data_IF_874655017256
#
_entry.id   IF_874655017256
#
_cell.length_a   1.000
_cell.length_b   1.000
_cell.length_c   1.000
_cell.angle_alpha   90.00
_cell.angle_beta   90.00
_cell.angle_gamma   90.00
#
_symmetry.space_group_name_H-M   'P 1'
#
loop_
_entity.id
_entity.type
_entity.pdbx_description
1 polymer ?
#
# COMPACT_ATOMS: atom_id res chain seq x y z
N UNK A 1 20.38 17.45 17.12
CA UNK A 1 20.27 15.97 16.66
C UNK A 1 19.40 14.75 16.65
N UNK A 2 18.52 15.09 18.30
CA UNK A 2 17.50 14.57 18.72
C UNK A 2 16.16 14.47 17.99
N UNK A 3 16.23 16.04 17.85
CA UNK A 3 14.83 16.16 16.83
C UNK A 3 14.63 15.44 15.46
N UNK A 4 16.25 15.57 14.88
CA UNK A 4 16.33 14.59 13.45
C UNK A 4 15.97 13.17 13.46
N UNK A 5 16.52 12.54 15.01
CA UNK A 5 16.39 10.90 14.82
C UNK A 5 14.82 10.67 14.99
N UNK A 6 14.12 12.00 15.70
CA UNK A 6 12.43 11.44 16.34
C UNK A 6 11.89 11.42 14.23
N UNK A 7 12.65 12.17 13.90
CA UNK A 7 11.84 12.59 12.43
C UNK A 7 12.19 11.39 11.33
N UNK A 8 13.73 10.83 11.59
CA UNK A 8 14.38 9.43 10.86
C UNK A 8 13.33 8.18 11.44
N UNK A 9 13.27 8.33 12.76
CA UNK A 9 11.73 7.50 13.48
C UNK A 9 10.21 7.57 12.19
N UNK A 10 9.78 8.45 12.90
CA UNK A 10 8.13 9.24 11.74
C UNK A 10 8.71 9.10 10.54
N UNK A 11 9.53 9.26 9.64
CA UNK A 11 9.73 9.15 8.76
C UNK A 11 9.85 7.10 7.90
N UNK A 12 10.49 6.57 8.65
CA UNK A 12 10.71 4.91 8.19
C UNK A 12 9.37 4.67 8.90
N UNK A 13 8.53 4.80 9.77
CA UNK A 13 7.33 4.23 10.07
C UNK A 13 6.24 4.78 8.68
N UNK A 14 6.59 5.83 8.37
CA UNK A 14 5.30 6.56 7.14
C UNK A 14 5.66 6.05 5.76
N UNK A 15 7.24 5.82 5.46
CA UNK A 15 7.15 4.75 4.68
C UNK A 15 7.01 3.52 4.41
N UNK A 16 7.15 2.94 5.62
CA UNK A 16 6.79 1.62 5.64
C UNK A 16 5.34 1.66 5.27
N UNK A 17 4.17 2.26 5.85
CA UNK A 17 3.11 2.03 5.18
C UNK A 17 2.62 2.58 3.73
N UNK A 18 3.54 3.17 3.26
CA UNK A 18 3.67 3.83 1.62
C UNK A 18 4.01 2.21 1.25
N UNK A 19 5.09 2.01 1.54
CA UNK A 19 6.49 0.72 1.05
C UNK A 19 5.14 -0.51 0.81
N UNK A 20 4.30 -1.26 2.07
CA UNK A 20 2.82 -1.57 1.76
C UNK A 20 2.13 -1.68 0.83
N UNK A 21 1.97 -0.65 0.74
CA UNK A 21 0.60 0.32 -0.51
C UNK A 21 1.41 -0.26 -1.67
N UNK A 22 2.85 0.23 -2.06
CA UNK A 22 3.49 0.10 -3.46
C UNK A 22 3.96 -1.56 -4.15
N UNK A 23 4.37 -1.94 -2.98
CA UNK A 23 4.27 -3.20 -3.44
C UNK A 23 2.79 -3.98 -3.63
N UNK A 24 1.72 -4.25 -3.60
CA UNK A 24 0.68 -4.22 -3.94
C UNK A 24 0.42 -3.51 -5.28
N UNK A 25 0.75 -2.51 -5.52
CA UNK A 25 1.06 -1.81 -6.98
C UNK A 25 1.71 -2.32 -7.67
N UNK A 26 3.11 -2.72 -7.43
CA UNK A 26 3.89 -3.17 -8.19
C UNK A 26 3.43 -4.78 -8.40
N UNK A 27 3.08 -5.62 -7.99
CA UNK A 27 2.74 -7.29 -7.89
C UNK A 27 1.84 -6.89 -9.27
N UNK A 28 0.14 -5.82 -9.11
CA UNK A 28 -0.30 -5.43 -10.01
C UNK A 28 -0.03 -5.51 -11.31
N UNK A 29 1.14 -4.43 -11.38
CA UNK A 29 1.48 -3.77 -12.81
C UNK A 29 2.31 -5.00 -13.34
N UNK A 30 3.71 -5.50 -12.63
CA UNK A 30 4.26 -6.48 -13.14
C UNK A 30 3.75 -7.80 -13.99
N UNK A 31 2.77 -8.00 -13.34
CA UNK A 31 2.08 -9.09 -14.39
C UNK A 31 1.37 -8.65 -15.42
N UNK A 32 0.28 -6.98 -15.42
CA UNK A 32 -0.41 -6.73 -16.34
C UNK A 32 0.33 -5.77 -17.50
N UNK A 33 1.03 -4.92 -17.05
CA UNK A 33 1.58 -4.17 -16.92
C UNK A 33 1.11 -2.69 -17.04
N UNK A 34 -0.35 -2.66 -16.81
CA UNK A 34 -1.00 -1.44 -16.31
C UNK A 34 -1.44 -0.96 -14.75
N UNK A 35 -1.50 0.53 -14.56
CA UNK A 35 -1.53 0.83 -13.82
C UNK A 35 -2.96 0.99 -12.66
N UNK A 36 -2.94 0.22 -11.45
CA UNK A 36 -4.67 -0.02 -10.91
C UNK A 36 -4.64 1.48 -10.03
N UNK A 37 -5.19 2.10 -10.27
CA UNK A 37 -5.23 3.82 -9.83
C UNK A 37 -6.72 3.18 -8.69
N UNK A 38 -7.18 2.16 -8.81
CA UNK A 38 -8.46 2.01 -7.34
C UNK A 38 -7.62 1.16 -6.60
N UNK A 39 -6.17 0.76 -6.29
CA UNK A 39 -5.52 0.02 -5.26
C UNK A 39 -5.07 0.93 -4.18
N UNK A 40 -5.08 2.22 -4.61
CA UNK A 40 -5.23 3.03 -3.34
C UNK A 40 -6.53 3.22 -2.53
N UNK A 41 -8.09 3.50 -2.89
CA UNK A 41 -8.94 3.11 -2.58
C UNK A 41 -9.57 1.78 -2.66
N UNK A 42 -8.91 0.64 -2.01
CA UNK A 42 -9.09 -0.50 -2.10
C UNK A 42 -8.09 -0.68 -0.31
N UNK A 43 -7.28 -0.27 -0.46
CA UNK A 43 -6.53 0.32 0.86
C UNK A 43 -7.41 1.28 2.16
N UNK A 44 -7.95 2.65 1.28
CA UNK A 44 -8.78 2.82 1.82
C UNK A 44 -10.03 2.24 2.76
N UNK A 45 -10.89 1.18 1.80
CA UNK A 45 -12.18 0.34 2.07
C UNK A 45 -11.55 -0.35 2.99
N UNK A 46 -10.23 -1.01 3.13
CA UNK A 46 -9.73 -1.78 4.25
C UNK A 46 -9.75 -1.07 5.42
N UNK A 47 -8.67 0.46 5.29
CA UNK A 47 -8.85 0.77 6.66
C UNK A 47 -10.66 1.38 7.36
N UNK A 48 -11.67 1.16 6.32
CA UNK A 48 -12.89 1.73 7.12
C UNK A 48 -13.74 -0.12 7.36
N UNK A 49 -13.27 -0.85 6.67
CA UNK A 49 -13.35 -2.72 7.26
C UNK A 49 -12.48 -2.45 8.24
N UNK A 50 -11.74 -2.22 8.92
CA UNK A 50 -10.63 -2.68 9.64
C UNK A 50 -11.79 -1.75 10.95
N UNK A 51 -11.76 -0.60 11.09
CA UNK A 51 -12.61 0.16 11.74
C UNK A 51 -13.95 0.09 12.16
N UNK A 52 -14.99 -0.27 11.60
CA UNK A 52 -16.40 -0.91 11.61
C UNK A 52 -16.09 -2.31 12.21
N UNK A 53 -15.11 -3.40 12.16
CA UNK A 53 -14.52 -4.64 12.30
C UNK A 53 -14.50 -4.75 14.03
N UNK A 54 -13.36 -3.87 14.24
CA UNK A 54 -13.25 -3.43 15.79
C UNK A 54 -14.30 -2.92 16.42
N UNK A 55 -14.96 -1.67 15.86
CA UNK A 55 -16.30 -1.34 16.60
C UNK A 55 -17.37 -2.22 17.02
N UNK A 56 -17.66 -3.35 16.29
CA UNK A 56 -18.69 -4.13 16.32
C UNK A 56 -18.10 -5.51 17.28
N UNK A 57 -16.34 -5.86 16.84
CA UNK A 57 -15.97 -6.78 18.26
C UNK A 57 -16.28 -6.20 19.18
N UNK A 58 -15.98 -5.03 19.25
CA UNK A 58 -16.10 -4.48 20.76
C UNK A 58 -17.17 -4.07 21.31
N UNK A 59 -18.35 -3.94 20.55
CA UNK A 59 -19.89 -3.87 21.01
C UNK A 59 -20.51 -5.60 21.35
N UNK A 60 -19.54 -6.44 20.93
CA UNK A 60 -19.71 -7.73 20.80
C UNK A 60 -19.51 -8.30 21.91
N UNK A 61 -18.65 -7.44 22.66
CA UNK A 61 -17.79 -7.68 24.19
C UNK A 61 -16.27 -8.31 24.00
N UNK A 62 -15.82 -8.40 22.89
CA UNK A 62 -14.86 -8.83 22.79
C UNK A 62 -13.60 -7.91 23.15
N UNK A 63 -13.39 -7.89 24.21
CA UNK A 63 -12.48 -6.47 25.01
C UNK A 63 -11.00 -6.63 24.91
N UNK A 64 -10.47 -7.93 24.76
CA UNK A 64 -9.17 -8.48 24.51
C UNK A 64 -8.49 -8.19 23.56
N UNK A 65 -7.81 -6.59 23.36
CA UNK A 65 -6.94 -6.05 22.28
C UNK A 65 -6.42 -6.59 21.43
N UNK A 66 -5.48 -7.91 21.66
CA UNK A 66 -4.85 -8.72 20.80
C UNK A 66 -5.61 -9.28 19.84
N UNK A 67 -7.06 -10.13 20.77
CA UNK A 67 -7.70 -10.92 19.74
C UNK A 67 -8.65 -10.09 18.82
N UNK A 68 -9.19 -9.38 19.89
CA UNK A 68 -9.51 -8.17 18.64
C UNK A 68 -9.05 -7.94 17.48
N UNK A 69 -7.54 -7.29 17.42
CA UNK A 69 -6.80 -6.86 16.20
C UNK A 69 -6.51 -8.04 15.01
N UNK A 70 -6.42 -9.28 16.45
CA UNK A 70 -6.32 -10.37 15.12
C UNK A 70 -7.51 -10.84 14.10
N UNK A 71 -8.47 -10.44 15.00
CA UNK A 71 -9.85 -10.77 14.10
C UNK A 71 -10.30 -9.97 12.95
N UNK A 72 -9.63 -8.41 13.62
CA UNK A 72 -9.91 -7.04 12.77
C UNK A 72 -9.05 -7.63 11.53
N UNK A 73 -7.82 -7.79 11.64
CA UNK A 73 -7.16 -8.38 10.50
C UNK A 73 -7.26 -9.68 9.59
N UNK A 74 -8.02 -10.67 10.04
CA UNK A 74 -8.36 -11.50 9.28
C UNK A 74 -9.27 -11.20 8.22
N UNK A 75 -10.63 -10.64 9.12
CA UNK A 75 -11.80 -9.93 8.60
C UNK A 75 -11.36 -9.27 7.37
N UNK A 76 -10.83 -7.99 7.76
CA UNK A 76 -10.18 -6.72 6.76
C UNK A 76 -9.28 -7.34 5.68
N UNK A 77 -8.42 -7.84 5.96
CA UNK A 77 -7.74 -9.18 4.59
C UNK A 77 -9.00 -9.74 3.84
N UNK A 78 -10.16 -10.88 4.55
CA UNK A 78 -11.16 -11.77 3.46
C UNK A 78 -11.48 -10.71 2.85
N UNK A 79 -12.33 -9.35 3.60
CA UNK A 79 -13.31 -8.85 3.18
C UNK A 79 -12.82 -7.53 1.83
N UNK A 80 -11.56 -7.28 2.37
CA UNK A 80 -10.77 -6.33 1.20
C UNK A 80 -10.37 -6.79 -0.01
N UNK A 81 -9.66 -8.55 -0.28
CA UNK A 81 -9.49 -9.09 -0.76
C UNK A 81 -10.75 -9.52 -2.03
N UNK A 82 -12.22 -9.51 -0.99
CA UNK A 82 -13.55 -9.80 -2.09
C UNK A 82 -13.51 -8.76 -2.75
N UNK A 83 -12.82 -7.37 -2.23
CA UNK A 83 -13.06 -5.91 -3.21
C UNK A 83 -11.95 -6.17 -4.27
N UNK A 84 -10.88 -6.39 -3.75
CA UNK A 84 -9.43 -6.50 -4.96
C UNK A 84 -10.13 -7.25 -6.26
N UNK A 85 -10.45 -8.20 -5.47
CA UNK A 85 -11.11 -9.56 -6.63
C UNK A 85 -12.23 -8.98 -7.86
N UNK A 86 -12.98 -8.62 -7.08
CA UNK A 86 -14.66 -7.63 -7.64
C UNK A 86 -13.95 -6.71 -8.58
N UNK A 87 -12.59 -5.73 -8.20
CA UNK A 87 -12.48 -4.85 -8.99
C UNK A 87 -12.09 -5.87 -10.22
N UNK A 88 -10.70 -6.85 -9.49
CA UNK A 88 -10.54 -7.04 -11.41
C UNK A 88 -11.28 -7.93 -12.55
N UNK A 89 -12.28 -8.29 -11.26
CA UNK A 89 -13.25 -9.02 -12.54
C UNK A 89 -14.91 -8.14 -13.13
N UNK A 90 -14.65 -6.85 -12.62
CA UNK A 90 -15.57 -5.65 -13.24
C UNK A 90 -14.89 -4.81 -14.02
N UNK A 91 -13.88 -4.39 -13.67
CA UNK A 91 -13.12 -3.45 -13.96
C UNK A 91 -12.09 -3.70 -14.98
N UNK A 92 -11.03 -4.76 -14.68
CA UNK A 92 -10.08 -4.98 -15.51
C UNK A 92 -9.95 -5.96 -16.91
N UNK A 93 -11.16 -7.41 -15.54
CA UNK A 93 -10.75 -8.22 -16.93
C UNK A 93 -11.61 -8.77 -18.27
N UNK A 94 -12.57 -7.41 -18.08
CA UNK A 94 -13.15 -7.68 -19.33
C UNK A 94 -12.43 -6.49 -20.34
N UNK A 95 -11.77 -5.38 -20.31
CA UNK A 95 -10.57 -4.66 -20.54
C UNK A 95 -9.19 -5.13 -21.30
N UNK A 96 -8.65 -6.41 -20.92
CA UNK A 96 -7.72 -6.73 -21.28
C UNK A 96 -7.04 -7.18 -22.62
N UNK A 97 -8.18 -7.47 -23.48
CA UNK A 97 -7.93 -7.50 -24.58
C UNK A 97 -8.47 -6.32 -25.66
N UNK A 98 -8.57 -4.91 -24.97
CA UNK A 98 -9.01 -3.11 -25.61
C UNK A 98 -7.61 -2.58 -25.48
N UNK A 99 -7.94 -1.22 -26.05
CA UNK A 99 -6.79 -0.78 -26.48
C UNK A 99 -6.17 -0.10 -25.19
N UNK A 100 -4.87 0.20 -24.88
CA UNK A 100 -4.16 0.12 -23.99
C UNK A 100 -4.66 1.31 -22.96
N UNK A 101 -5.40 2.19 -22.84
CA UNK A 101 -6.05 3.05 -22.25
C UNK A 101 -7.26 2.76 -21.55
N UNK A 102 -7.92 1.93 -22.15
CA UNK A 102 -9.07 1.70 -21.31
C UNK A 102 -9.18 1.25 -20.13
N UNK A 103 -8.25 0.42 -20.10
CA UNK A 103 -8.14 -0.36 -18.33
C UNK A 103 -7.85 0.73 -17.70
N UNK A 104 -7.02 1.81 -18.07
CA UNK A 104 -6.57 3.04 -17.14
C UNK A 104 -7.68 3.93 -16.81
N UNK A 105 -8.61 4.05 -17.93
CA UNK A 105 -10.03 4.87 -17.51
C UNK A 105 -10.90 4.34 -16.87
N UNK A 106 -10.90 3.24 -17.15
CA UNK A 106 -11.90 2.18 -15.85
C UNK A 106 -10.96 2.14 -14.46
N UNK A 107 -10.37 1.99 -14.24
CA UNK A 107 -9.09 1.97 -12.88
C UNK A 107 -9.66 3.39 -12.52
N UNK A 108 -9.37 4.35 -13.04
CA UNK A 108 -9.83 5.91 -12.17
C UNK A 108 -11.34 5.99 -12.24
N UNK A 109 -12.28 5.54 -12.92
CA UNK A 109 -13.57 5.38 -12.63
C UNK A 109 -14.10 4.27 -11.78
N UNK A 110 -13.56 3.24 -11.48
CA UNK A 110 -13.48 2.52 -10.14
C UNK A 110 -12.85 3.15 -8.86
N UNK A 111 -11.84 3.84 -8.65
CA UNK A 111 -11.32 4.89 -7.91
C UNK A 111 -12.40 6.04 -7.11
N UNK A 112 -12.81 6.88 -7.87
CA UNK A 112 -14.20 7.46 -7.82
C UNK A 112 -15.71 6.78 -7.55
N UNK A 113 -15.79 5.72 -8.25
CA UNK A 113 -17.08 4.57 -7.67
C UNK A 113 -16.53 4.26 -5.71
N UNK A 114 -15.14 3.63 -5.90
CA UNK A 114 -15.15 3.35 -4.09
C UNK A 114 -15.20 4.69 -3.51
N UNK A 115 -14.65 5.50 -3.71
CA UNK A 115 -14.83 6.48 -3.09
C UNK A 115 -16.02 7.20 -2.80
N UNK A 116 -16.86 7.63 -3.78
CA UNK A 116 -18.17 7.78 -3.56
C UNK A 116 -19.07 6.93 -3.04
N UNK A 117 -18.98 5.30 -2.99
CA UNK A 117 -19.34 4.46 -2.34
C UNK A 117 -19.03 4.55 -0.46
N UNK A 118 -17.75 4.40 -0.40
CA UNK A 118 -17.65 5.05 0.96
C UNK A 118 -18.22 6.12 1.80
N UNK A 119 -18.33 7.18 0.76
CA UNK A 119 -18.28 8.55 1.27
C UNK A 119 -20.15 8.61 1.32
N UNK A 120 -21.22 7.43 0.44
CA UNK A 120 -22.31 7.74 0.95
C UNK A 120 -23.10 6.96 2.02
N UNK A 121 -21.72 5.62 1.95
CA UNK A 121 -22.50 4.44 3.42
C UNK A 121 -21.49 4.87 4.45
N UNK A 122 -20.60 5.75 4.87
CA UNK A 122 -19.87 6.22 5.77
C UNK A 122 -19.79 7.98 6.36
N UNK A 123 -20.59 8.53 5.35
CA UNK A 123 -20.32 10.07 5.66
C UNK A 123 -19.48 10.57 4.78
N UNK A 124 -19.29 12.15 5.31
CA UNK A 124 -17.97 12.95 4.61
C UNK A 124 -17.36 13.46 5.51
N UNK A 125 -17.43 12.56 6.91
CA UNK A 125 -16.90 13.51 8.19
C UNK A 125 -15.50 12.56 8.43
N UNK A 126 -14.81 12.72 8.54
CA UNK A 126 -13.25 12.22 9.31
C UNK A 126 -13.75 11.03 10.26
N UNK A 127 -13.57 10.15 10.61
CA UNK A 127 -14.06 8.63 11.79
C UNK A 127 -12.74 8.78 12.47
N UNK A 128 -12.50 9.04 13.66
CA UNK A 128 -11.46 9.00 15.05
C UNK A 128 -11.90 7.60 14.98
N UNK A 129 -10.58 7.02 15.83
CA UNK A 129 -10.53 5.75 16.73
C UNK A 129 -9.28 6.39 17.35
N UNK A 130 -10.22 6.03 18.77
CA UNK A 130 -9.27 6.42 20.19
C UNK A 130 -7.58 5.55 19.41
N UNK A 131 -6.70 5.92 20.59
CA UNK A 131 -5.25 5.07 20.55
C UNK A 131 -5.59 4.16 21.32
N UNK A 132 -5.21 2.41 20.55
CA UNK A 132 -5.39 1.30 20.79
C UNK A 132 -4.38 1.17 21.91
N UNK A 133 -3.00 0.95 21.26
CA UNK A 133 -1.97 0.62 21.47
C UNK A 133 -1.61 1.91 22.03
N UNK A 134 -1.26 1.89 23.60
CA UNK A 134 -0.39 3.33 24.26
C UNK A 134 1.06 2.80 24.85
N UNK A 135 1.83 3.62 24.49
CA UNK A 135 3.13 3.63 25.16
C UNK A 135 4.50 3.44 24.41
N UNK A 136 5.05 3.15 24.67
CA UNK A 136 6.20 3.29 23.72
C UNK A 136 7.90 3.28 25.01
N UNK A 137 9.30 3.03 24.12
CA UNK A 137 10.13 3.79 24.55
C UNK A 137 11.04 5.13 24.47
N UNK A 138 11.46 5.27 25.33
CA UNK A 138 12.32 6.26 25.19
C UNK A 138 13.97 6.18 25.11
N UNK A 139 14.20 6.68 23.34
CA UNK A 139 15.59 6.23 23.31
C UNK A 139 16.47 7.49 24.31
N UNK A 140 15.93 8.14 23.76
CA UNK A 140 17.22 9.90 24.45
C UNK A 140 15.70 10.91 25.43
N UNK A 141 16.34 10.86 26.73
CA UNK A 141 15.51 11.68 27.19
C UNK A 141 16.34 12.93 27.66
N UNK A 142 15.97 14.13 26.94
CA UNK A 142 17.34 15.09 27.13
C UNK A 142 15.99 16.67 27.30
N UNK A 143 16.99 17.56 27.93
CA UNK A 143 15.66 18.50 28.39
C UNK A 143 15.18 19.30 27.57
N UNK A 144 16.19 19.32 26.28
CA UNK A 144 15.09 20.21 25.00
C UNK A 144 14.48 19.39 24.50
N UNK A 145 14.53 18.12 24.03
CA UNK A 145 13.25 16.76 23.36
C UNK A 145 14.12 15.60 23.67
N UNK A 146 12.71 15.18 23.92
CA UNK A 146 12.82 13.36 24.21
C UNK A 146 12.20 12.96 22.95
N UNK A 147 13.15 11.77 22.66
CA UNK A 147 12.67 10.97 21.74
C UNK A 147 12.04 9.51 21.67
N UNK A 148 11.24 9.60 21.09
CA UNK A 148 10.22 8.31 21.59
C UNK A 148 10.06 7.13 20.37
N UNK A 149 10.50 6.11 20.67
CA UNK A 149 9.83 5.40 19.89
C UNK A 149 8.58 4.31 20.06
N UNK A 150 7.06 4.97 19.40
CA UNK A 150 6.19 4.19 20.05
C UNK A 150 5.70 2.62 19.55
N UNK A 151 5.20 2.09 20.38
CA UNK A 151 4.65 0.45 20.20
C UNK A 151 4.25 0.20 18.92
N UNK A 152 2.65 1.31 18.50
CA UNK A 152 2.50 1.26 17.30
C UNK A 152 3.40 1.11 16.15
N UNK A 153 4.58 2.27 16.35
CA UNK A 153 5.85 2.29 15.05
C UNK A 153 6.32 0.77 15.16
N UNK A 154 6.78 0.58 16.08
CA UNK A 154 7.37 -0.65 16.70
C UNK A 154 6.82 -1.73 15.26
N UNK A 155 5.60 -2.10 15.67
CA UNK A 155 4.32 -2.77 15.28
C UNK A 155 4.17 -2.45 13.29
N UNK A 156 4.29 -1.24 13.31
CA UNK A 156 4.02 -0.83 11.95
C UNK A 156 5.23 -1.19 10.85
N UNK A 157 6.57 -1.00 11.59
CA UNK A 157 7.55 -1.26 11.07
C UNK A 157 7.41 -3.18 10.88
N UNK A 158 7.74 -3.25 11.65
CA UNK A 158 7.84 -5.31 12.19
C UNK A 158 6.93 -5.82 11.03
N UNK A 159 5.58 -5.30 11.17
CA UNK A 159 4.49 -6.15 10.49
C UNK A 159 4.94 -6.01 8.59
N UNK A 160 5.21 -4.82 8.67
CA UNK A 160 5.63 -4.39 7.13
C UNK A 160 7.07 -5.41 6.97
N UNK A 161 8.09 -5.48 7.36
CA UNK A 161 9.43 -6.10 6.78
C UNK A 161 9.11 -7.43 6.79
N UNK A 162 8.23 -8.20 8.21
CA UNK A 162 7.93 -9.59 7.76
C UNK A 162 6.97 -10.11 6.66
N UNK A 163 5.94 -8.98 6.21
CA UNK A 163 4.76 -9.32 5.18
C UNK A 163 5.88 -9.09 3.94
N UNK A 164 6.57 -7.83 3.94
CA UNK A 164 7.73 -7.76 2.22
C UNK A 164 8.52 -9.06 2.46
N UNK A 165 9.01 -9.70 3.58
CA UNK A 165 9.91 -11.01 3.45
C UNK A 165 8.93 -12.25 3.55
N UNK A 166 7.87 -12.41 3.88
CA UNK A 166 6.75 -13.28 3.40
C UNK A 166 6.42 -13.46 2.10
N UNK A 167 6.26 -12.25 1.08
CA UNK A 167 5.76 -11.78 -0.05
C UNK A 167 6.64 -12.55 -1.16
N UNK A 168 7.94 -12.10 -0.43
CA UNK A 168 9.39 -12.13 -1.05
C UNK A 168 9.83 -13.96 -1.22
N UNK A 169 9.36 -14.21 -0.61
CA UNK A 169 9.64 -15.59 -0.42
C UNK A 169 8.83 -16.58 -1.40
N UNK A 170 7.43 -15.76 -1.24
CA UNK A 170 6.01 -16.39 -1.93
C UNK A 170 6.29 -16.43 -3.53
N UNK A 171 6.53 -15.26 -3.87
CA UNK A 171 6.92 -14.91 -5.46
C UNK A 171 8.37 -15.79 -5.89
N UNK A 172 9.55 -15.63 -5.03
CA UNK A 172 10.84 -16.70 -5.53
C UNK A 172 10.65 -18.03 -5.32
N UNK A 173 9.54 -18.56 -4.31
CA UNK A 173 10.26 -20.00 -4.03
C UNK A 173 8.56 -20.78 -4.42
N UNK A 174 7.66 -20.21 -4.25
CA UNK A 174 6.29 -21.08 -4.24
C UNK A 174 5.86 -21.02 -6.13
N UNK A 175 4.71 -22.04 -5.96
CA UNK A 175 4.01 -22.11 -7.94
C UNK A 175 3.66 -20.88 -8.38
N UNK A 176 2.67 -20.12 -7.44
CA UNK A 176 2.28 -18.74 -7.50
C UNK A 176 3.52 -17.99 -8.09
N UNK A 177 3.91 -17.75 -7.38
CA UNK A 177 5.28 -16.79 -7.78
C UNK A 177 5.89 -17.16 -9.00
N UNK A 178 6.31 -17.90 -9.48
CA UNK A 178 6.47 -18.65 -10.75
C UNK A 178 5.89 -18.31 -11.72
N UNK A 179 3.94 -18.80 -11.54
CA UNK A 179 3.09 -18.52 -12.50
C UNK A 179 3.09 -16.88 -13.04
N UNK A 180 3.54 -16.45 -11.80
CA UNK A 180 3.27 -14.83 -11.90
C UNK A 180 4.55 -14.21 -12.83
N UNK A 181 5.59 -14.89 -12.39
CA UNK A 181 6.87 -14.05 -12.98
C UNK A 181 7.03 -14.74 -15.00
N UNK A 182 5.97 -15.79 -15.02
CA UNK A 182 5.82 -16.44 -16.37
C UNK A 182 5.46 -15.54 -16.69
N UNK A 183 4.06 -14.76 -16.66
CA UNK A 183 2.76 -13.77 -16.75
C UNK A 183 3.60 -12.61 -17.12
N UNK A 184 4.14 -12.12 -15.95
CA UNK A 184 5.43 -10.81 -16.63
C UNK A 184 6.07 -10.75 -17.53
N UNK A 185 6.68 -12.07 -17.99
CA UNK A 185 7.96 -12.24 -19.28
C UNK A 185 6.93 -11.83 -20.59
N UNK A 186 5.82 -12.51 -20.83
CA UNK A 186 4.96 -12.78 -21.83
C UNK A 186 3.46 -13.63 -21.27
N UNK A 187 2.44 -12.67 -21.76
CA UNK A 187 1.14 -13.94 -20.90
C UNK A 187 0.42 -14.55 -21.92
N UNK A 188 1.12 -14.94 -23.50
CA UNK A 188 0.86 -15.24 -24.78
C UNK A 188 1.89 -16.59 -24.48
N UNK A 189 2.96 -16.85 -24.18
CA UNK A 189 3.70 -17.33 -24.08
C UNK A 189 3.47 -18.25 -22.66
N UNK A 190 3.25 -17.58 -21.35
CA UNK A 190 2.89 -18.28 -19.99
C UNK A 190 1.32 -19.14 -20.51
N UNK A 191 0.90 -18.39 -21.08
CA UNK A 191 -0.70 -19.62 -21.59
C UNK A 191 -0.34 -21.11 -22.13
N UNK A 192 0.58 -21.23 -23.13
CA UNK A 192 1.04 -22.15 -24.25
C UNK A 192 1.83 -23.01 -23.39
N UNK A 193 2.47 -22.97 -22.18
CA UNK A 193 2.84 -23.27 -21.29
C UNK A 193 2.10 -24.02 -20.09
N UNK A 194 0.86 -23.65 -20.23
CA UNK A 194 -0.15 -24.21 -19.26
C UNK A 194 -0.29 -23.45 -18.07
N UNK A 195 0.10 -22.09 -17.82
CA UNK A 195 -0.05 -20.92 -16.97
C UNK A 195 -1.91 -21.06 -17.05
N UNK A 196 -2.24 -20.70 -16.05
CA UNK A 196 -3.68 -20.25 -16.26
C UNK A 196 -3.44 -18.60 -15.82
N UNK A 197 -3.06 -17.95 -16.96
CA UNK A 197 -2.89 -16.56 -16.92
C UNK A 197 -4.26 -15.73 -15.76
N UNK A 198 -5.59 -16.11 -15.95
CA UNK A 198 -6.67 -15.34 -15.45
C UNK A 198 -6.79 -15.44 -13.95
N UNK A 199 -6.55 -16.93 -13.80
CA UNK A 199 -6.25 -17.28 -12.11
C UNK A 199 -4.70 -16.50 -11.47
N UNK A 200 -4.09 -16.40 -12.38
CA UNK A 200 -2.42 -15.74 -11.38
C UNK A 200 -3.03 -14.40 -11.44
N UNK A 201 -3.64 -13.80 -12.36
CA UNK A 201 -3.75 -12.42 -12.37
C UNK A 201 -4.73 -12.08 -11.18
N UNK A 202 -6.04 -12.77 -10.82
CA UNK A 202 -7.16 -12.95 -9.75
C UNK A 202 -6.20 -12.92 -8.50
N UNK A 203 -5.34 -14.00 -8.01
CA UNK A 203 -4.74 -14.12 -6.84
C UNK A 203 -3.64 -12.98 -7.19
N UNK A 204 -3.09 -12.12 -7.77
CA UNK A 204 -2.65 -10.88 -7.44
C UNK A 204 -3.06 -9.96 -7.04
N UNK A 205 -4.69 -9.77 -7.71
CA UNK A 205 -5.29 -8.69 -6.90
C UNK A 205 -5.50 -9.43 -5.76
N UNK A 206 -6.32 -10.42 -5.45
CA UNK A 206 -6.50 -10.46 -4.00
C UNK A 206 -5.37 -10.84 -3.21
N UNK A 207 -4.04 -10.67 -3.41
CA UNK A 207 -3.15 -10.51 -2.34
C UNK A 207 -3.18 -9.54 -2.35
N UNK A 208 -2.70 -8.42 -3.51
CA UNK A 208 -2.65 -7.04 -3.45
C UNK A 208 -3.57 -6.45 -2.38
N UNK A 209 -4.93 -6.97 -2.87
CA UNK A 209 -5.72 -6.38 -1.91
C UNK A 209 -5.92 -6.49 -0.31
N UNK A 210 -5.40 -7.87 -0.21
CA UNK A 210 -4.89 -8.49 1.43
C UNK A 210 -3.98 -7.24 2.18
N UNK A 211 -3.07 -7.16 1.32
CA UNK A 211 -1.51 -6.27 2.03
C UNK A 211 -2.02 -4.98 2.27
N UNK A 212 -3.05 -4.54 1.36
CA UNK A 212 -3.62 -3.05 1.23
C UNK A 212 -4.44 -3.29 2.20
N UNK A 213 -4.97 -4.11 2.90
CA UNK A 213 -6.07 -3.78 3.83
C UNK A 213 -5.18 -3.83 5.51
N UNK A 214 -3.85 -4.47 5.50
CA UNK A 214 -2.98 -4.21 6.38
C UNK A 214 -2.26 -3.23 6.83
N UNK A 215 -2.01 -2.54 5.30
CA UNK A 215 -1.67 -1.12 5.16
C UNK A 215 -2.86 -0.18 5.83
N UNK A 216 -3.57 -0.39 5.41
CA UNK A 216 -5.14 0.40 6.07
C UNK A 216 -5.39 0.37 7.63
N UNK A 217 -4.75 -1.06 8.43
CA UNK A 217 -4.68 -1.17 9.72
C UNK A 217 -3.50 -0.14 10.31
N UNK A 218 -2.79 -0.20 9.58
CA UNK A 218 -1.39 -0.12 10.10
C UNK A 218 -1.68 1.85 10.08
N UNK A 219 -2.47 2.30 9.33
CA UNK A 219 -2.43 3.88 8.85
C UNK A 219 -3.68 4.03 9.91
N UNK A 220 -4.67 3.11 10.12
CA UNK A 220 -5.43 3.57 11.31
C UNK A 220 -5.22 3.36 12.90
N UNK A 221 -3.90 2.50 13.00
CA UNK A 221 -3.47 2.24 14.56
C UNK A 221 -2.35 3.60 14.29
N UNK A 222 -2.16 4.19 13.10
CA UNK A 222 -0.65 5.19 13.53
C UNK A 222 -1.18 6.58 13.42
N UNK A 223 -2.25 6.88 12.62
CA UNK A 223 -2.90 8.27 12.22
C UNK A 223 -4.49 8.41 13.48
N UNK A 224 -4.66 6.92 13.95
CA UNK A 224 -6.07 7.47 14.79
C UNK A 224 -7.56 8.06 13.88
N UNK A 225 -7.09 8.27 12.12
CA UNK A 225 -8.19 8.76 11.61
C UNK A 225 -8.44 7.66 10.50
N UNK A 226 -9.49 7.79 9.90
CA UNK A 226 -10.06 7.68 8.82
C UNK A 226 -10.76 8.47 7.53
N UNK A 227 -10.96 9.15 6.34
CA UNK A 227 -11.59 9.59 5.79
C UNK A 227 -11.86 8.82 4.08
N UNK A 228 -12.87 9.35 3.56
CA UNK A 228 -13.28 8.39 2.54
C UNK A 228 -12.31 9.21 1.54
N UNK A 229 -11.16 9.68 1.15
CA UNK A 229 -10.56 10.69 0.51
C UNK A 229 -8.63 9.77 0.57
N UNK A 230 -8.69 9.53 1.75
CA UNK A 230 -7.28 8.49 2.24
C UNK A 230 -6.72 8.18 0.87
N UNK A 231 -7.35 7.17 0.72
CA UNK A 231 -7.62 6.13 -0.37
C UNK A 231 -6.70 6.88 -1.49
N UNK A 232 -6.88 8.10 -2.33
CA UNK A 232 -6.35 8.72 -3.84
C UNK A 232 -5.04 9.19 -2.57
N UNK A 233 -4.92 10.04 -1.93
CA UNK A 233 -3.68 10.48 -1.44
C UNK A 233 -2.45 9.67 -1.18
N UNK A 234 -2.93 8.48 -0.75
CA UNK A 234 -1.98 7.40 -0.29
C UNK A 234 -1.89 6.52 -1.87
N UNK A 235 -2.66 6.24 -2.20
CA UNK A 235 -2.53 5.78 -3.50
C UNK A 235 -1.77 6.15 -4.16
N UNK A 236 -1.97 7.90 -4.63
CA UNK A 236 -1.01 8.29 -4.99
C UNK A 236 0.48 8.67 -5.22
N UNK A 237 1.08 8.60 -3.71
CA UNK A 237 2.22 8.27 -3.38
C UNK A 237 2.91 6.90 -3.12
N UNK A 238 2.11 5.82 -2.44
CA UNK A 238 2.51 4.75 -2.86
C UNK A 238 2.58 4.20 -4.53
N UNK A 239 1.92 5.04 -5.64
CA UNK A 239 2.45 4.59 -6.71
C UNK A 239 3.79 5.32 -6.99
N UNK A 240 3.82 6.79 -6.36
CA UNK A 240 5.02 7.18 -6.56
C UNK A 240 6.34 6.27 -6.25
N UNK A 241 5.81 6.20 -5.04
CA UNK A 241 7.18 4.82 -4.02
C UNK A 241 7.20 3.98 -4.85
N UNK A 242 6.26 3.12 -5.72
CA UNK A 242 6.86 2.21 -6.38
C UNK A 242 7.20 2.56 -7.72
N UNK A 243 7.15 3.78 -9.08
CA UNK A 243 7.68 4.03 -9.89
C UNK A 243 9.39 4.49 -9.50
N UNK A 244 9.82 5.15 -8.16
CA UNK A 244 10.72 5.51 -7.34
C UNK A 244 11.38 4.35 -7.39
N UNK A 245 11.05 3.20 -7.07
CA UNK A 245 11.57 2.22 -6.32
C UNK A 245 12.11 1.19 -7.43
N UNK A 246 11.65 1.49 -8.57
CA UNK A 246 10.98 0.69 -9.98
C UNK A 246 9.92 -0.47 -9.97
N UNK A 247 9.44 0.01 -11.15
CA UNK A 247 7.89 -1.34 -10.76
C UNK A 247 8.52 -2.54 -11.42
N UNK A 248 7.88 -3.41 -10.73
CA UNK A 248 8.55 -4.57 -11.01
C UNK A 248 8.79 -5.42 -10.16
N UNK A 249 9.60 -4.41 -9.17
CA UNK A 249 10.57 -4.84 -8.23
C UNK A 249 10.25 -4.68 -6.79
N UNK A 250 9.71 -5.75 -6.07
CA UNK A 250 9.45 -5.50 -4.82
C UNK A 250 10.49 -4.82 -3.64
N UNK A 251 11.28 -5.12 -3.98
CA UNK A 251 12.25 -4.48 -2.90
C UNK A 251 12.64 -3.15 -3.20
N UNK A 252 11.98 -2.63 -4.46
CA UNK A 252 12.11 -1.64 -4.92
C UNK A 252 11.19 -0.47 -4.13
N UNK A 253 10.18 -0.98 -4.62
CA UNK A 253 8.86 -0.15 -4.36
C UNK A 253 8.50 -0.14 -2.70
N UNK A 254 9.22 -1.30 -1.86
CA UNK A 254 9.48 -0.75 -0.41
C UNK A 254 10.73 0.10 0.24
N UNK A 255 11.70 -0.10 -0.73
CA UNK A 255 12.97 1.27 -0.68
C UNK A 255 12.15 2.68 -1.40
N UNK A 256 11.49 2.52 -1.98
CA UNK A 256 10.95 3.84 -2.93
C UNK A 256 9.60 4.45 -1.60
N UNK A 257 8.77 3.36 -1.05
CA UNK A 257 8.15 4.00 0.22
C UNK A 257 8.87 4.69 1.07
N UNK A 258 9.95 3.71 1.74
CA UNK A 258 10.88 4.55 2.74
C UNK A 258 11.26 5.93 2.38
N UNK A 259 11.82 6.10 1.06
CA UNK A 259 12.05 7.17 0.73
C UNK A 259 11.17 8.33 0.70
N UNK A 260 10.10 7.67 0.09
CA UNK A 260 8.75 8.95 -0.01
C UNK A 260 8.17 9.38 2.02
N UNK A 261 8.17 8.64 2.31
CA UNK A 261 7.99 8.58 3.83
C UNK A 261 9.07 9.62 4.27
N UNK A 262 10.45 9.19 3.80
CA UNK A 262 11.25 10.29 4.74
C UNK A 262 11.30 11.34 3.91
N UNK A 263 11.25 12.02 2.73
CA UNK A 263 11.22 13.01 1.91
C UNK A 263 10.03 14.15 2.70
N UNK A 264 8.75 13.53 2.66
CA UNK A 264 7.47 13.71 3.04
C UNK A 264 7.75 14.31 4.68
N UNK A 265 8.26 13.69 5.87
CA UNK A 265 8.39 13.70 7.42
C UNK A 265 9.41 14.50 7.55
N UNK A 266 10.39 14.60 6.92
CA UNK A 266 11.85 15.42 6.94
C UNK A 266 11.40 16.88 6.21
N UNK A 267 10.81 16.93 5.38
CA UNK A 267 10.01 18.22 4.36
C UNK A 267 9.07 19.61 5.55
N UNK A 268 8.16 18.16 5.75
CA UNK A 268 7.52 18.76 7.21
C UNK A 268 7.90 19.28 8.12
N UNK A 269 8.83 18.40 9.01
CA UNK A 269 9.36 18.87 10.06
C UNK A 269 10.29 20.43 9.64
N UNK A 270 11.30 20.46 8.54
CA UNK A 270 12.65 21.35 8.18
C UNK A 270 11.63 22.82 7.60
N UNK A 271 10.48 22.45 6.74
CA UNK A 271 9.97 23.45 5.68
C UNK A 271 8.55 23.62 6.06
N UNK A 272 7.95 23.31 4.89
CA UNK A 272 6.13 23.65 5.27
C UNK A 272 5.78 22.47 5.12
N UNK A 273 4.39 22.07 5.59
CA UNK A 273 3.78 21.22 6.07
C UNK A 273 2.97 21.24 4.70
N UNK A 274 2.27 22.24 3.93
CA UNK A 274 1.64 22.25 3.01
C UNK A 274 2.39 21.79 1.30
N UNK A 275 3.44 22.43 1.53
CA UNK A 275 4.35 21.53 0.09
C UNK A 275 5.09 20.48 0.54
N UNK A 276 4.53 19.41 1.53
CA UNK A 276 5.42 18.02 1.59
C UNK A 276 4.85 16.85 0.14
N UNK A 277 4.00 17.75 -0.34
CA UNK A 277 3.52 16.45 -1.22
C UNK A 277 4.04 16.67 -2.73
N UNK A 278 4.67 18.26 -2.67
CA UNK A 278 5.07 18.80 -4.02
C UNK A 278 6.69 18.57 -3.79
N UNK A 279 7.23 18.50 -3.05
CA UNK A 279 8.58 17.72 -2.47
C UNK A 279 8.66 16.48 -2.85
N UNK A 280 7.65 15.29 -2.60
CA UNK A 280 7.89 13.86 -2.79
C UNK A 280 7.78 13.77 -4.18
N UNK A 281 6.87 14.55 -5.07
CA UNK A 281 6.54 14.49 -6.10
C UNK A 281 7.91 14.73 -7.37
N UNK A 282 8.26 16.35 -6.83
CA UNK A 282 9.38 17.21 -7.81
C UNK A 282 10.91 16.04 -7.25
N UNK A 283 10.80 15.18 -6.36
CA UNK A 283 11.65 14.28 -6.15
C UNK A 283 11.83 13.16 -7.10
N UNK A 284 10.33 12.91 -7.51
CA UNK A 284 9.73 11.50 -8.47
C UNK A 284 10.35 11.78 -9.75
N UNK A 285 10.02 13.31 -10.03
CA UNK A 285 10.56 14.15 -11.63
C UNK A 285 11.86 13.79 -11.44
N UNK A 286 12.88 14.47 -10.83
CA UNK A 286 13.91 14.27 -10.67
C UNK A 286 14.75 12.91 -11.07
N UNK A 287 14.35 11.95 -10.34
CA UNK A 287 14.68 10.95 -10.30
C UNK A 287 14.35 9.96 -11.50
N UNK A 288 13.24 10.23 -12.01
CA UNK A 288 13.01 9.63 -13.85
C UNK A 288 13.71 10.21 -14.63
N UNK A 289 14.07 11.58 -14.92
CA UNK A 289 15.00 12.27 -15.47
C UNK A 289 16.18 11.30 -15.40
N UNK A 290 16.87 10.97 -14.38
CA UNK A 290 18.37 10.45 -13.88
C UNK A 290 18.02 9.35 -14.39
N UNK A 291 17.21 8.74 -13.69
CA UNK A 291 17.10 7.34 -13.79
C UNK A 291 15.52 6.42 -14.39
N UNK A 292 15.04 6.24 -15.31
CA UNK A 292 13.86 6.27 -15.92
C UNK A 292 13.21 5.43 -15.72
N UNK A 293 13.84 4.10 -14.96
CA UNK A 293 13.65 2.58 -14.54
C UNK A 293 13.11 2.60 -12.99
N UNK A 294 14.06 3.46 -12.41
CA UNK A 294 13.64 4.10 -11.22
C UNK A 294 14.71 3.45 -10.45
N UNK A 295 15.00 2.75 -9.38
CA UNK A 295 16.38 2.54 -8.18
C UNK A 295 16.82 1.05 -8.43
N UNK A 296 15.75 0.36 -8.52
CA UNK A 296 15.84 -1.43 -8.52
C UNK A 296 14.86 -1.79 -9.38
N UNK A 297 14.68 -0.49 -10.86
CA UNK A 297 13.91 -1.53 -11.83
C UNK A 297 14.93 -2.06 -12.95
N UNK A 298 13.98 -2.86 -13.74
CA UNK A 298 15.03 -3.41 -14.72
C UNK A 298 14.73 -2.98 -16.39
N UNK A 299 15.77 -2.89 -17.01
CA UNK A 299 15.41 -1.74 -17.98
C UNK A 299 14.75 -2.52 -19.18
N UNK A 300 13.59 -2.25 -19.63
CA UNK A 300 12.57 -3.07 -20.49
C UNK A 300 13.06 -3.26 -21.57
N UNK A 301 13.66 -4.75 -22.05
CA UNK A 301 14.51 -4.94 -23.32
C UNK A 301 13.21 -4.78 -24.34
N UNK A 302 13.28 -3.93 -25.13
CA UNK A 302 11.75 -3.70 -26.40
C UNK A 302 12.35 -4.79 -27.20
N UNK A 303 11.60 -6.11 -27.34
CA UNK A 303 10.99 -7.46 -28.56
C UNK A 303 10.61 -6.57 -29.31
N UNK A 304 11.95 -6.13 -30.51
CA UNK A 304 11.79 -5.91 -31.72
C UNK A 304 11.03 -7.11 -32.29
#
# INVERSE_FOLDING_TARGET
MEYFLQQLINGVTLGSIYGLIAIGYTMVYGIIGMINFAHGDIFMVGAFIALIAFLTLVAMGITALPLALFLVLLIAMALTSLYGWTVERVAYRPLRHSFRLAPLISAIGMSIVLQNYVQIAQGARVKPLPPLITGGYTLIDSPIFVVQLSNVQIIVVVTTVALMAVFSWIVAKTRLGRDMRACEQDLKMASLVGVNVDRTISYTFVIGAALAAVAGIMHLLYYGVVDFYIGFVAGVKAFTAAVLGGIGSLPGAMIGGLLIGLIETFWSAYFSIEYKDVAAFSILVIVLIFLPTGILGRPEIEKV
#
